data_IF_875792266021
#
_entry.id   IF_875792266021
#
_cell.length_a   1.000
_cell.length_b   1.000
_cell.length_c   1.000
_cell.angle_alpha   90.00
_cell.angle_beta   90.00
_cell.angle_gamma   90.00
#
_symmetry.space_group_name_H-M   'P 1'
#
loop_
_entity.id
_entity.type
_entity.pdbx_description
1 polymer ?
#
# COMPACT_ATOMS: atom_id res chain seq x y z
N UNK A 1 14.20 3.86 21.84
CA UNK A 1 15.84 3.81 21.40
C UNK A 1 15.96 4.96 20.85
N UNK A 2 14.89 5.28 19.78
CA UNK A 2 15.73 5.77 18.20
C UNK A 2 14.64 7.30 18.57
N UNK A 3 13.97 7.53 19.21
CA UNK A 3 13.40 8.95 19.79
C UNK A 3 13.77 9.52 20.27
N UNK A 4 14.81 8.99 21.53
CA UNK A 4 16.04 9.68 22.48
C UNK A 4 16.44 10.23 21.52
N UNK A 5 16.91 10.09 20.68
CA UNK A 5 18.24 10.51 19.62
C UNK A 5 17.64 11.39 18.55
N UNK A 6 16.27 11.52 18.51
CA UNK A 6 15.93 12.36 17.39
C UNK A 6 15.52 11.80 16.50
N UNK A 7 15.84 10.42 16.06
CA UNK A 7 15.65 9.77 15.00
C UNK A 7 14.56 9.16 14.58
N UNK A 8 13.62 9.24 13.63
CA UNK A 8 12.58 8.28 13.23
C UNK A 8 13.04 6.84 12.70
N UNK A 9 12.12 6.22 12.55
CA UNK A 9 12.33 4.72 12.30
C UNK A 9 10.62 4.22 10.99
N UNK A 10 10.90 3.09 10.43
CA UNK A 10 9.97 2.47 9.75
C UNK A 10 9.37 0.94 10.76
N UNK A 11 8.07 1.11 10.81
CA UNK A 11 7.46 0.02 11.52
C UNK A 11 6.71 -0.55 10.02
N UNK A 12 7.62 -2.26 9.89
CA UNK A 12 7.06 -2.61 8.39
C UNK A 12 6.77 -3.95 8.80
N UNK A 13 6.02 -4.26 9.62
CA UNK A 13 5.39 -5.61 10.08
C UNK A 13 3.91 -6.00 8.73
N UNK A 14 3.63 -6.85 9.25
CA UNK A 14 2.87 -7.97 8.39
C UNK A 14 1.42 -6.42 8.75
N UNK A 15 0.37 -7.11 7.87
CA UNK A 15 -0.94 -6.42 7.78
C UNK A 15 -1.09 -7.43 8.83
N UNK A 16 -2.16 -6.84 9.79
CA UNK A 16 -3.16 -7.32 11.08
C UNK A 16 -1.90 -7.68 12.61
N UNK A 17 -0.78 -7.08 11.88
CA UNK A 17 0.24 -7.52 13.25
C UNK A 17 0.42 -6.41 14.64
N UNK A 18 -0.73 -5.32 14.77
CA UNK A 18 -1.38 -4.22 15.23
C UNK A 18 -0.26 -3.25 15.06
N UNK A 19 0.43 -2.34 14.14
CA UNK A 19 0.52 -1.46 13.95
C UNK A 19 -0.03 -0.18 14.25
N UNK A 20 -1.00 -0.29 14.66
CA UNK A 20 -1.95 0.92 14.82
C UNK A 20 -1.95 1.07 16.37
N UNK A 21 -2.04 0.08 16.97
CA UNK A 21 -1.97 0.32 18.41
C UNK A 21 -0.95 0.37 18.81
N UNK A 22 0.85 -0.51 18.59
CA UNK A 22 1.87 -0.21 18.68
C UNK A 22 2.20 1.11 18.47
N UNK A 23 1.83 1.81 17.88
CA UNK A 23 1.92 3.26 17.30
C UNK A 23 1.31 4.50 18.10
N UNK A 24 -0.18 3.50 18.29
CA UNK A 24 -0.76 4.77 19.47
C UNK A 24 0.14 4.36 20.64
N UNK A 25 0.51 3.36 21.62
CA UNK A 25 1.20 3.16 22.78
C UNK A 25 2.37 3.74 22.35
N UNK A 26 3.42 3.59 21.51
CA UNK A 26 4.60 4.83 21.58
C UNK A 26 4.18 6.27 21.94
N UNK A 27 3.11 6.68 20.85
CA UNK A 27 2.57 8.00 20.82
C UNK A 27 2.22 8.65 22.30
N UNK A 28 1.08 7.61 23.10
CA UNK A 28 0.99 7.94 23.94
C UNK A 28 1.78 8.19 25.79
N UNK A 29 3.26 7.48 25.38
CA UNK A 29 4.59 7.76 25.67
C UNK A 29 5.16 9.32 25.95
N UNK A 30 4.64 10.09 24.84
CA UNK A 30 5.22 11.16 24.42
C UNK A 30 4.07 12.60 24.22
N UNK A 31 4.66 13.19 25.17
CA UNK A 31 4.03 14.64 25.09
C UNK A 31 3.88 14.88 23.46
N UNK A 32 2.48 15.57 23.25
CA UNK A 32 2.38 15.60 21.73
C UNK A 32 2.40 17.33 21.20
N UNK A 33 1.87 18.24 20.64
CA UNK A 33 1.01 17.24 19.31
C UNK A 33 1.60 16.35 18.37
N UNK A 34 0.94 15.32 18.15
CA UNK A 34 1.17 14.15 17.19
C UNK A 34 0.56 14.58 15.80
N UNK A 35 0.88 13.95 14.84
CA UNK A 35 0.21 14.05 13.50
C UNK A 35 0.22 12.32 12.58
N UNK A 36 -0.52 12.16 12.57
CA UNK A 36 -0.88 10.67 11.72
C UNK A 36 -1.17 11.15 10.38
N UNK A 37 -0.64 11.07 9.30
CA UNK A 37 -0.95 10.97 7.87
C UNK A 37 -1.09 9.26 7.31
N UNK A 38 -2.59 9.54 6.69
CA UNK A 38 -2.79 8.31 6.30
C UNK A 38 -3.90 8.22 5.29
N UNK A 39 -4.35 6.85 4.28
CA UNK A 39 -5.32 7.28 3.45
C UNK A 39 -6.41 6.94 3.80
N UNK A 40 -7.50 8.29 3.13
CA UNK A 40 -8.98 8.44 3.59
C UNK A 40 -9.27 7.08 3.83
N UNK A 41 -8.95 5.91 3.69
CA UNK A 41 -9.80 4.46 3.85
C UNK A 41 -9.47 4.36 5.46
N UNK A 42 -8.50 4.61 6.02
CA UNK A 42 -8.71 4.37 7.47
C UNK A 42 -8.08 5.60 8.43
N UNK A 43 -8.60 6.91 7.95
CA UNK A 43 -8.95 7.48 8.83
C UNK A 43 -10.18 7.49 10.41
N UNK A 44 -11.14 7.02 9.69
CA UNK A 44 -12.62 6.43 10.74
C UNK A 44 -11.68 4.92 11.60
N UNK A 45 -10.97 4.54 11.14
CA UNK A 45 -10.04 2.88 11.99
C UNK A 45 -8.98 3.79 12.84
N UNK A 46 -8.11 4.81 12.41
CA UNK A 46 -7.23 5.61 13.58
C UNK A 46 -8.10 6.28 15.24
N UNK A 47 -9.62 6.75 14.31
CA UNK A 47 -10.07 7.57 15.28
C UNK A 47 -10.90 6.28 15.86
N UNK A 48 -10.92 5.06 15.65
CA UNK A 48 -12.03 4.29 16.34
C UNK A 48 -10.85 3.57 17.23
N UNK A 49 -9.36 3.29 16.72
CA UNK A 49 -8.66 2.37 17.13
C UNK A 49 -8.26 3.57 18.34
N UNK A 50 -7.81 5.03 18.11
CA UNK A 50 -7.25 5.58 19.46
C UNK A 50 -8.17 5.49 20.45
N UNK A 51 -9.68 5.94 19.99
CA UNK A 51 -10.78 5.73 21.13
C UNK A 51 -10.85 4.63 22.31
N UNK A 52 -10.09 3.21 21.72
CA UNK A 52 -10.38 2.36 22.01
C UNK A 52 -8.92 1.54 23.49
N UNK A 53 -7.88 2.27 22.52
CA UNK A 53 -6.81 1.74 23.48
C UNK A 53 -5.38 3.27 23.73
N UNK A 54 -6.23 4.04 23.04
CA UNK A 54 -5.70 5.59 24.20
C UNK A 54 -6.68 6.34 24.46
N UNK A 55 -8.04 5.77 25.43
CA UNK A 55 -9.37 6.81 25.47
C UNK A 55 -8.62 8.29 26.07
N UNK A 56 -7.93 8.28 26.67
CA UNK A 56 -7.27 9.37 26.94
C UNK A 56 -6.45 10.84 26.45
N UNK A 57 -6.43 10.21 24.98
CA UNK A 57 -5.95 10.93 23.89
C UNK A 57 -7.03 12.00 23.20
N UNK A 58 -6.95 13.22 22.94
CA UNK A 58 -7.89 13.64 22.68
C UNK A 58 -7.78 13.89 20.89
N UNK A 59 -8.67 13.35 20.24
CA UNK A 59 -7.92 12.91 18.81
C UNK A 59 -8.87 14.27 17.98
N UNK A 60 -8.49 15.35 16.96
CA UNK A 60 -9.00 15.86 15.87
C UNK A 60 -8.91 14.75 14.20
N UNK A 61 -9.84 14.52 13.79
CA UNK A 61 -9.82 14.59 12.71
C UNK A 61 -9.74 15.28 11.90
N UNK A 62 -8.93 15.61 10.73
CA UNK A 62 -8.46 17.08 10.28
C UNK A 62 -8.75 16.38 8.68
N UNK A 63 -10.07 15.99 8.08
CA UNK A 63 -10.51 16.19 6.58
C UNK A 63 -12.06 16.56 6.16
N UNK A 64 -11.95 16.61 5.53
CA UNK A 64 -13.09 16.88 4.55
C UNK A 64 -13.63 18.16 4.03
N UNK A 65 -14.68 18.80 3.19
CA UNK A 65 -14.79 20.46 3.30
C UNK A 65 -15.32 20.84 4.72
N UNK A 66 -15.55 20.62 5.78
CA UNK A 66 -15.54 21.39 7.46
C UNK A 66 -14.28 21.37 7.85
N UNK A 67 -13.31 20.97 7.28
CA UNK A 67 -12.29 20.87 8.37
C UNK A 67 -11.94 22.45 8.57
N UNK A 68 -10.99 22.72 9.77
CA UNK A 68 -10.60 23.83 10.11
C UNK A 68 -9.46 24.14 8.95
N UNK A 69 -9.19 25.88 9.18
CA UNK A 69 -8.31 26.63 8.67
C UNK A 69 -7.35 27.49 8.85
N UNK A 70 -6.12 27.60 8.56
CA UNK A 70 -5.55 28.81 9.05
C UNK A 70 -4.92 28.47 10.70
N UNK A 71 -5.24 29.84 11.66
CA UNK A 71 -5.55 29.79 13.30
C UNK A 71 -6.16 29.24 13.92
N UNK A 72 -7.56 28.90 13.04
CA UNK A 72 -8.43 27.97 13.57
C UNK A 72 -7.90 26.14 13.63
N UNK A 73 -7.13 26.16 13.04
CA UNK A 73 -6.81 24.75 13.10
C UNK A 73 -5.49 24.64 13.96
N UNK A 74 -4.83 25.79 14.30
CA UNK A 74 -3.79 25.65 15.29
C UNK A 74 -4.48 25.72 16.41
N UNK A 75 -5.64 26.59 16.70
CA UNK A 75 -5.63 26.71 17.89
C UNK A 75 -6.55 25.35 18.30
N UNK A 76 -7.19 24.56 17.54
CA UNK A 76 -7.79 23.32 17.33
C UNK A 76 -6.61 22.18 18.03
N UNK A 77 -5.31 22.22 17.49
CA UNK A 77 -4.17 21.25 17.74
C UNK A 77 -4.18 21.96 18.92
N UNK A 78 -3.53 22.87 19.50
CA UNK A 78 -3.25 23.17 20.85
C UNK A 78 -4.25 22.12 22.17
N UNK A 79 -5.45 21.88 21.49
CA UNK A 79 -6.47 21.25 22.42
C UNK A 79 -6.76 20.23 22.77
N UNK A 80 -5.83 19.48 21.52
CA UNK A 80 -5.54 17.90 20.99
C UNK A 80 -4.35 17.09 21.46
N UNK A 81 -4.19 15.97 21.34
CA UNK A 81 -3.04 15.46 21.62
C UNK A 81 -2.55 14.56 20.10
N UNK A 82 -3.40 14.46 19.54
CA UNK A 82 -3.29 13.49 18.09
C UNK A 82 -4.35 14.17 17.23
N UNK A 83 -3.62 14.97 16.07
CA UNK A 83 -4.27 14.81 14.72
C UNK A 83 -4.42 13.86 13.97
N UNK A 84 -5.43 13.73 13.20
CA UNK A 84 -5.04 12.46 11.89
C UNK A 84 -6.11 13.05 10.68
N UNK A 85 -5.03 13.29 9.52
CA UNK A 85 -5.69 13.76 8.71
C UNK A 85 -5.27 12.68 7.19
N UNK A 86 -5.52 13.02 5.97
CA UNK A 86 -4.71 12.41 4.65
C UNK A 86 -3.79 13.28 3.97
N UNK A 87 -2.98 12.40 3.43
CA UNK A 87 -1.96 12.71 2.61
C UNK A 87 -2.14 13.76 1.35
N UNK A 88 -3.38 13.84 1.10
CA UNK A 88 -3.67 14.82 -0.15
C UNK A 88 -4.07 16.51 0.85
N UNK A 89 -4.82 15.86 1.91
CA UNK A 89 -4.74 17.21 3.09
C UNK A 89 -3.82 17.93 3.50
N UNK A 90 -2.74 17.00 3.74
CA UNK A 90 -1.79 17.51 4.78
C UNK A 90 -0.88 17.97 3.31
N UNK A 91 -0.89 17.85 2.30
CA UNK A 91 0.13 18.28 1.08
C UNK A 91 -0.12 19.68 0.42
N UNK A 92 -2.02 19.53 0.67
CA UNK A 92 -2.37 20.93 0.37
C UNK A 92 -2.61 21.80 1.29
N UNK A 93 -2.84 21.63 2.58
CA UNK A 93 -2.30 23.08 3.95
C UNK A 93 -1.37 22.99 4.55
N UNK A 94 0.23 22.26 3.86
CA UNK A 94 0.99 22.60 4.13
C UNK A 94 1.89 23.44 5.21
N UNK A 95 1.56 24.41 4.70
CA UNK A 95 1.94 25.82 5.08
C UNK A 95 0.84 26.09 6.59
N UNK A 96 0.17 25.55 6.92
CA UNK A 96 -0.25 25.66 8.07
C UNK A 96 -0.13 24.09 9.05
N UNK A 97 0.07 23.48 8.52
CA UNK A 97 1.18 21.85 9.15
C UNK A 97 2.21 22.34 9.72
N UNK A 98 3.13 23.37 8.57
CA UNK A 98 4.40 23.43 9.20
C UNK A 98 4.37 24.66 10.48
N UNK A 99 3.58 25.27 10.71
CA UNK A 99 3.23 26.38 11.53
C UNK A 99 3.06 25.51 13.15
N UNK A 100 2.83 23.98 13.18
CA UNK A 100 2.86 23.60 14.59
C UNK A 100 3.83 22.21 14.74
N UNK A 101 4.40 22.71 16.30
CA UNK A 101 5.43 22.04 16.28
C UNK A 101 5.50 20.43 17.33
N UNK A 102 5.44 20.14 15.84
CA UNK A 102 4.97 18.19 15.80
C UNK A 102 5.86 17.65 16.64
N UNK A 103 5.73 16.91 17.59
CA UNK A 103 6.77 15.67 18.71
C UNK A 103 6.77 15.15 17.90
N UNK A 104 5.58 13.96 16.90
CA UNK A 104 5.59 13.42 16.45
C UNK A 104 5.15 12.96 15.00
N UNK A 105 5.12 13.11 13.73
CA UNK A 105 4.47 12.62 12.13
C UNK A 105 4.44 11.25 12.26
N UNK A 106 3.69 10.65 12.26
CA UNK A 106 3.75 9.47 11.66
C UNK A 106 2.33 9.25 10.01
N UNK A 107 3.17 8.47 9.66
CA UNK A 107 2.80 7.79 7.60
C UNK A 107 2.24 6.72 7.49
N UNK A 108 0.95 6.65 7.83
CA UNK A 108 0.22 5.30 7.17
C UNK A 108 0.18 5.17 5.98
N UNK A 109 0.63 4.03 5.80
CA UNK A 109 0.22 3.16 4.49
C UNK A 109 1.61 3.93 3.31
N UNK A 110 3.10 4.19 3.50
CA UNK A 110 4.06 4.95 3.91
C UNK A 110 4.28 4.97 2.21
N UNK A 111 3.80 3.59 1.44
CA UNK A 111 4.26 3.51 -0.06
C UNK A 111 3.08 4.39 -0.67
N UNK A 112 2.52 5.47 -0.18
CA UNK A 112 1.52 6.47 -0.86
C UNK A 112 3.10 7.55 -1.13
N UNK A 113 4.20 7.47 -0.14
CA UNK A 113 5.33 8.78 -0.60
C UNK A 113 6.40 7.69 -1.46
N UNK A 114 5.99 6.71 -2.10
CA UNK A 114 6.97 5.80 -2.38
C UNK A 114 7.64 6.40 -4.03
N UNK A 115 6.74 7.42 -4.31
CA UNK A 115 7.40 7.94 -5.55
C UNK A 115 7.87 9.55 -5.13
N UNK A 116 9.44 9.63 -4.83
CA UNK A 116 10.38 10.57 -4.00
C UNK A 116 9.78 12.30 -5.07
N UNK A 117 9.20 11.92 -6.21
CA UNK A 117 9.03 13.17 -7.30
C UNK A 117 7.80 14.07 -7.36
N UNK A 118 6.59 13.13 -6.38
CA UNK A 118 4.84 13.47 -6.19
C UNK A 118 5.24 14.96 -5.31
N UNK A 119 3.70 15.76 -5.11
CA UNK A 119 4.11 16.60 -4.59
C UNK A 119 3.51 16.27 -3.06
N UNK A 120 3.02 15.08 -2.88
CA UNK A 120 2.34 14.40 -1.71
C UNK A 120 3.68 14.35 -1.01
N UNK A 121 5.02 13.50 -1.37
CA UNK A 121 6.36 12.90 -1.24
C UNK A 121 6.85 14.41 -0.49
N UNK A 122 7.06 15.22 -1.11
CA UNK A 122 7.64 16.28 -1.58
C UNK A 122 7.15 17.02 -0.28
N UNK A 123 5.64 17.31 0.58
CA UNK A 123 5.26 17.73 1.48
C UNK A 123 5.39 16.93 2.41
N UNK A 124 5.41 15.61 2.39
CA UNK A 124 5.83 14.81 3.73
C UNK A 124 7.24 15.12 3.96
N UNK A 125 8.49 15.56 3.46
CA UNK A 125 9.57 15.39 3.34
C UNK A 125 9.81 17.11 4.63
N UNK A 126 8.99 18.02 3.87
CA UNK A 126 8.70 19.28 4.23
C UNK A 126 8.35 19.41 5.73
N UNK A 127 7.62 18.57 6.15
CA UNK A 127 6.97 18.19 7.20
C UNK A 127 8.17 18.51 8.39
N UNK A 128 8.09 18.99 9.48
CA UNK A 128 8.94 19.23 10.55
C UNK A 128 8.66 18.58 11.66
N UNK A 129 9.03 17.92 12.36
CA UNK A 129 8.71 17.20 13.61
C UNK A 129 9.91 16.82 14.55
N UNK A 130 9.28 16.47 15.68
CA UNK A 130 11.05 15.82 16.76
C UNK A 130 11.15 14.29 16.33
N UNK A 131 10.19 13.77 15.57
CA UNK A 131 10.42 12.76 15.12
C UNK A 131 9.23 11.89 14.25
N UNK A 132 10.18 10.56 13.11
CA UNK A 132 8.92 10.61 12.18
C UNK A 132 9.07 9.18 11.78
N UNK A 133 7.94 8.45 11.62
CA UNK A 133 7.72 7.03 12.12
C UNK A 133 6.79 6.69 10.35
N UNK A 134 7.36 6.15 9.91
CA UNK A 134 6.35 5.28 8.75
C UNK A 134 5.94 4.23 9.05
N UNK A 135 4.62 3.66 8.90
CA UNK A 135 4.29 2.32 8.81
C UNK A 135 3.91 1.91 7.56
N UNK A 136 4.41 0.42 7.04
CA UNK A 136 3.71 -0.01 6.18
C UNK A 136 3.72 -1.65 6.01
N UNK A 137 2.77 -2.49 5.37
CA UNK A 137 3.21 -3.87 5.66
C UNK A 137 4.09 -4.22 4.23
N UNK A 138 4.65 -3.36 3.42
CA UNK A 138 5.38 -3.74 2.19
C UNK A 138 6.28 -2.66 2.12
N UNK A 139 7.68 -2.71 2.47
CA UNK A 139 8.40 -1.46 2.74
C UNK A 139 9.19 -1.30 1.35
N UNK A 140 9.27 -2.57 0.62
CA UNK A 140 9.39 -2.47 -0.89
C UNK A 140 8.97 -3.48 -1.42
N UNK A 141 8.12 -2.72 -2.43
CA UNK A 141 7.31 -3.59 -3.42
C UNK A 141 8.17 -4.16 -4.64
N UNK A 142 8.30 -3.42 -5.37
CA UNK A 142 9.44 -3.30 -7.02
C UNK A 142 10.49 -2.85 -6.97
N UNK A 143 10.97 -1.70 -6.44
CA UNK A 143 12.26 -1.57 -6.51
C UNK A 143 12.59 -0.93 -5.12
N UNK A 144 13.97 -0.62 -5.00
CA UNK A 144 14.66 -0.35 -4.27
C UNK A 144 14.87 1.09 -3.42
N UNK A 145 14.43 2.14 -4.68
CA UNK A 145 13.85 3.19 -4.69
C UNK A 145 13.11 3.47 -3.58
N UNK A 146 11.91 2.61 -3.52
CA UNK A 146 10.88 2.60 -2.83
C UNK A 146 11.52 2.99 -0.90
N UNK A 147 11.75 2.12 -1.16
CA UNK A 147 12.83 2.08 0.81
C UNK A 147 13.66 3.37 1.05
N UNK A 148 14.42 3.59 -0.15
CA UNK A 148 15.22 5.10 -0.42
C UNK A 148 14.23 6.16 0.14
N UNK A 149 12.95 6.46 -0.88
CA UNK A 149 12.36 7.51 -0.96
C UNK A 149 11.39 7.71 0.64
N UNK A 150 10.95 6.38 1.64
CA UNK A 150 10.49 5.93 3.27
C UNK A 150 11.47 6.88 3.91
N UNK A 151 13.24 6.41 3.74
CA UNK A 151 14.05 6.76 4.36
C UNK A 151 14.55 7.81 4.41
N UNK A 152 14.44 8.95 2.99
CA UNK A 152 14.14 10.30 3.16
C UNK A 152 13.24 11.00 4.07
N UNK A 153 12.31 10.45 4.65
CA UNK A 153 11.74 11.02 5.68
C UNK A 153 11.95 10.61 6.61
N UNK A 154 11.84 9.35 7.17
CA UNK A 154 12.22 9.02 8.15
C UNK A 154 13.72 9.00 9.10
N UNK A 155 14.53 8.80 8.27
CA UNK A 155 16.31 9.53 8.54
C UNK A 155 16.79 10.10 7.36
N UNK A 156 16.32 11.19 7.29
CA UNK A 156 17.03 12.14 5.89
C UNK A 156 18.59 11.96 5.84
N UNK A 157 19.58 11.77 4.97
CA UNK A 157 20.88 11.80 4.58
C UNK A 157 21.21 10.59 5.20
N UNK A 158 20.55 9.43 5.49
CA UNK A 158 21.20 8.18 5.85
C UNK A 158 21.86 7.44 4.90
N UNK A 159 20.80 7.21 3.65
CA UNK A 159 20.97 6.39 2.51
C UNK A 159 21.55 7.40 1.23
N UNK A 160 21.84 8.72 1.51
CA UNK A 160 22.32 9.61 0.80
C UNK A 160 21.22 10.13 -0.50
N UNK A 161 21.74 11.07 -1.31
CA UNK A 161 21.18 10.90 -2.37
C UNK A 161 20.96 10.01 -3.05
N UNK A 162 19.70 10.73 -4.35
CA UNK A 162 19.13 9.21 -4.91
C UNK A 162 20.34 9.17 -6.01
N UNK A 163 21.29 9.81 -6.63
CA UNK A 163 22.33 8.78 -7.58
C UNK A 163 23.08 8.25 -6.60
N UNK A 164 23.51 8.96 -5.24
CA UNK A 164 24.13 7.84 -5.15
C UNK A 164 23.53 6.71 -4.56
N UNK A 165 22.03 6.60 -4.13
CA UNK A 165 21.70 5.17 -3.86
C UNK A 165 21.20 4.50 -4.75
N UNK A 166 21.05 4.72 -6.18
CA UNK A 166 21.50 4.41 -7.19
C UNK A 166 22.55 3.56 -7.85
N UNK A 167 23.28 4.11 -7.39
CA UNK A 167 24.93 3.74 -8.09
C UNK A 167 25.21 2.87 -6.90
N UNK A 168 25.54 2.78 -5.61
CA UNK A 168 26.07 2.08 -4.58
C UNK A 168 25.09 1.02 -4.23
N UNK A 169 23.90 1.12 -4.27
CA UNK A 169 22.82 -0.23 -3.77
C UNK A 169 22.07 -0.44 -4.94
N UNK A 170 20.84 0.11 -5.12
CA UNK A 170 20.20 -0.11 -6.25
C UNK A 170 20.43 -0.56 -7.08
N UNK A 171 21.33 -0.31 -8.69
CA UNK A 171 21.54 -0.87 -9.50
C UNK A 171 22.76 -2.26 -8.90
N UNK A 172 23.34 -2.17 -8.49
CA UNK A 172 23.88 -3.52 -8.29
C UNK A 172 23.15 -4.42 -7.65
N UNK A 173 22.16 -4.15 -6.68
CA UNK A 173 21.45 -5.33 -6.05
C UNK A 173 20.01 -5.58 -7.07
N UNK A 174 19.46 -4.82 -7.82
CA UNK A 174 18.63 -5.08 -8.45
C UNK A 174 19.00 -5.34 -9.74
N UNK A 175 19.64 -5.80 -10.89
CA UNK A 175 20.54 -5.97 -11.83
C UNK A 175 22.02 -6.80 -11.50
N UNK A 176 22.52 -7.15 -10.64
CA UNK A 176 23.75 -7.63 -10.39
C UNK A 176 23.31 -9.01 -9.27
N UNK A 177 23.06 -8.58 -8.50
CA UNK A 177 22.35 -9.68 -7.46
C UNK A 177 23.43 -9.31 -6.14
N UNK A 178 23.76 -8.25 -6.33
CA UNK A 178 25.49 -8.41 -5.11
C UNK A 178 25.01 -8.45 -3.68
N UNK A 179 25.40 -9.36 -2.94
CA UNK A 179 25.56 -9.93 -2.12
C UNK A 179 25.71 -9.07 -0.95
N UNK A 180 27.15 -8.51 -1.42
CA UNK A 180 27.57 -7.24 -0.35
C UNK A 180 26.80 -6.16 -0.25
N UNK A 181 26.80 -5.49 -1.54
CA UNK A 181 26.00 -3.93 -1.25
C UNK A 181 24.23 -4.40 -0.71
N UNK A 182 24.00 -5.57 -0.69
CA UNK A 182 22.45 -6.43 0.03
C UNK A 182 22.60 -5.94 1.62
N UNK A 183 24.01 -6.92 1.81
CA UNK A 183 24.65 -6.84 3.11
C UNK A 183 24.73 -5.37 4.00
N UNK A 184 25.79 -4.43 3.34
CA UNK A 184 25.39 -3.10 3.78
C UNK A 184 24.28 -2.41 4.13
N UNK A 185 23.56 -2.14 2.74
CA UNK A 185 21.99 -1.75 2.89
C UNK A 185 21.33 -2.49 4.00
N UNK A 186 21.25 -3.61 4.13
CA UNK A 186 20.54 -4.21 5.88
C UNK A 186 21.11 -3.52 6.75
N UNK A 187 22.82 -3.70 7.13
CA UNK A 187 23.34 -3.01 7.76
C UNK A 187 22.86 -1.82 8.17
N UNK A 188 23.08 -1.22 7.22
CA UNK A 188 22.65 0.71 7.24
C UNK A 188 20.89 0.99 7.74
N UNK A 189 20.04 0.23 6.96
CA UNK A 189 18.64 0.52 7.41
C UNK A 189 18.00 -0.66 8.82
N UNK A 190 18.67 -1.50 8.98
CA UNK A 190 18.20 -2.45 9.74
C UNK A 190 18.02 -1.57 11.49
N UNK A 191 18.90 -1.02 12.16
CA UNK A 191 18.54 0.28 13.43
C UNK A 191 16.72 0.56 13.45
N UNK A 192 16.92 1.15 11.79
CA UNK A 192 15.66 2.42 11.95
C UNK A 192 14.23 1.09 11.11
N UNK A 193 14.64 0.02 11.17
CA UNK A 193 13.16 -0.87 10.55
C UNK A 193 13.34 -2.42 11.25
N UNK A 194 11.86 -1.97 11.76
CA UNK A 194 11.32 -3.26 12.42
C UNK A 194 10.30 -3.72 11.52
N UNK A 195 10.57 -5.21 11.64
CA UNK A 195 9.72 -5.45 10.53
C UNK A 195 9.36 -7.02 10.94
N UNK A 196 8.61 -7.58 11.20
CA UNK A 196 7.78 -8.95 11.83
C UNK A 196 6.84 -9.42 10.97
N UNK A 197 7.10 -10.93 10.91
CA UNK A 197 6.22 -11.28 9.86
C UNK A 197 4.92 -12.47 10.92
N UNK A 198 3.75 -12.62 9.54
CA UNK A 198 3.00 -13.49 10.25
C UNK A 198 3.48 -15.50 10.53
N UNK A 199 4.69 -15.24 9.37
CA UNK A 199 5.46 -16.49 9.14
C UNK A 199 5.77 -17.38 10.86
N UNK A 200 6.60 -16.02 11.67
CA UNK A 200 7.00 -16.11 12.76
C UNK A 200 6.24 -16.46 13.74
N UNK A 201 5.70 -18.18 14.20
CA UNK A 201 4.81 -18.45 14.64
C UNK A 201 5.32 -18.39 16.56
N UNK A 202 6.51 -17.57 16.75
CA UNK A 202 6.48 -17.26 18.07
C UNK A 202 5.90 -15.95 18.64
N UNK A 203 5.58 -15.12 17.68
CA UNK A 203 4.52 -13.71 17.56
C UNK A 203 3.23 -14.02 17.28
N UNK A 204 2.82 -15.28 16.35
CA UNK A 204 1.49 -15.52 16.08
C UNK A 204 1.12 -16.87 16.51
N UNK A 205 0.93 -17.62 17.20
CA UNK A 205 1.29 -18.96 17.79
C UNK A 205 -0.20 -19.35 17.43
N UNK A 206 -1.49 -18.68 17.46
CA UNK A 206 -2.65 -18.76 16.40
C UNK A 206 -2.97 -19.25 15.89
N UNK A 207 -2.44 -18.24 14.46
CA UNK A 207 -2.25 -18.53 13.18
C UNK A 207 -2.37 -20.18 12.56
N UNK A 208 -3.40 -20.08 11.68
CA UNK A 208 -3.23 -21.47 11.13
C UNK A 208 -2.42 -21.26 10.19
N UNK A 209 -1.65 -22.44 9.78
CA UNK A 209 -0.54 -22.49 8.69
C UNK A 209 -1.51 -21.71 7.11
N UNK A 210 -0.52 -20.95 6.59
CA UNK A 210 -1.51 -20.68 5.01
C UNK A 210 -1.33 -22.05 4.20
N UNK A 211 -2.31 -22.36 3.54
CA UNK A 211 -2.51 -22.94 2.33
C UNK A 211 -2.70 -22.48 0.97
N UNK A 212 -1.57 -22.51 0.35
CA UNK A 212 -1.88 -21.62 -0.81
C UNK A 212 -2.54 -23.04 -2.14
N UNK A 213 -3.31 -23.07 -2.71
CA UNK A 213 -3.77 -23.60 -3.76
C UNK A 213 -4.02 -22.81 -5.11
N UNK A 214 -3.65 -23.82 -6.24
CA UNK A 214 -4.10 -23.26 -7.50
C UNK A 214 -5.08 -24.39 -8.32
N UNK A 215 -6.29 -23.57 -8.40
CA UNK A 215 -7.40 -24.40 -9.08
C UNK A 215 -7.29 -23.45 -10.61
N UNK A 216 -7.16 -24.85 -11.16
CA UNK A 216 -7.34 -24.39 -12.85
C UNK A 216 -8.10 -24.76 -13.45
N UNK A 217 -8.81 -23.69 -14.18
CA UNK A 217 -9.86 -23.64 -14.73
C UNK A 217 -9.80 -23.92 -16.44
N UNK A 218 -10.21 -24.72 -17.48
CA UNK A 218 -10.36 -24.93 -18.45
C UNK A 218 -11.37 -23.66 -19.30
N UNK A 219 -10.99 -23.00 -20.57
CA UNK A 219 -11.30 -22.65 -21.51
C UNK A 219 -12.57 -23.19 -21.92
N UNK A 220 -13.87 -22.49 -21.79
CA UNK A 220 -15.14 -23.62 -22.85
C UNK A 220 -14.88 -22.97 -24.49
N UNK A 221 -15.62 -23.59 -25.03
CA UNK A 221 -15.11 -23.87 -26.38
C UNK A 221 -15.73 -22.15 -27.59
N UNK A 222 -16.32 -21.48 -26.85
CA UNK A 222 -16.62 -19.97 -26.86
C UNK A 222 -15.45 -19.40 -26.13
N UNK A 223 -15.07 -19.07 -25.27
CA UNK A 223 -14.34 -18.85 -24.84
C UNK A 223 -12.57 -19.09 -25.88
N UNK A 224 -12.51 -20.30 -26.01
CA UNK A 224 -11.13 -20.73 -26.90
C UNK A 224 -11.75 -19.77 -28.18
N UNK A 225 -12.79 -19.91 -28.59
CA UNK A 225 -12.41 -19.24 -30.01
C UNK A 225 -12.05 -17.79 -30.21
N UNK A 226 -12.97 -16.66 -28.96
CA UNK A 226 -12.71 -15.54 -28.39
C UNK A 226 -11.43 -15.35 -28.66
N UNK A 227 -11.02 -15.92 -27.44
CA UNK A 227 -9.26 -15.45 -27.49
C UNK A 227 -8.44 -15.91 -28.42
N UNK A 228 -8.76 -17.24 -29.42
CA UNK A 228 -8.10 -17.31 -30.59
C UNK A 228 -7.85 -15.35 -31.92
N UNK A 229 -8.95 -15.76 -31.81
CA UNK A 229 -9.82 -14.34 -32.29
C UNK A 229 -8.55 -12.51 -32.07
N UNK A 230 -8.51 -12.74 -30.61
CA UNK A 230 -8.21 -11.85 -30.15
C UNK A 230 -6.61 -11.69 -30.35
N UNK A 231 -5.84 -13.08 -30.39
CA UNK A 231 -4.49 -13.48 -30.49
C UNK A 231 -4.16 -13.02 -31.74
N UNK A 232 -5.00 -13.77 -32.89
CA UNK A 232 -4.77 -13.65 -34.42
C UNK A 232 -5.12 -12.21 -34.89
N UNK A 233 -5.80 -11.32 -34.26
CA UNK A 233 -5.83 -10.03 -34.70
C UNK A 233 -4.73 -9.06 -34.19
N UNK A 234 -4.08 -9.29 -32.80
CA UNK A 234 -2.94 -8.91 -31.75
C UNK A 234 -1.87 -9.06 -33.33
N UNK A 235 -1.34 -10.28 -33.60
CA UNK A 235 -0.55 -10.61 -34.61
C UNK A 235 -0.76 -9.99 -35.70
N UNK A 236 -1.42 -9.86 -36.33
CA UNK A 236 -1.74 -8.85 -37.76
C UNK A 236 -1.11 -7.64 -36.84
N UNK A 237 -1.89 -6.95 -36.15
CA UNK A 237 -1.57 -5.50 -35.97
C UNK A 237 -0.31 -5.06 -35.38
N UNK A 238 0.77 -6.41 -34.64
CA UNK A 238 1.60 -5.92 -34.29
C UNK A 238 2.74 -6.27 -35.36
N UNK A 239 2.78 -6.56 -36.67
CA UNK A 239 3.04 -7.02 -37.56
C UNK A 239 3.65 -5.11 -38.39
N UNK A 240 2.60 -4.29 -38.35
CA UNK A 240 2.45 -2.96 -38.81
C UNK A 240 2.85 -1.95 -37.64
N UNK A 241 2.83 -2.63 -36.06
CA UNK A 241 3.26 -1.39 -35.70
C UNK A 241 4.28 -1.72 -34.50
N UNK A 242 5.00 -0.64 -34.24
CA UNK A 242 6.21 0.00 -33.58
C UNK A 242 6.24 0.66 -32.66
N UNK A 243 7.48 0.43 -31.51
CA UNK A 243 7.76 1.34 -30.51
C UNK A 243 6.42 1.18 -29.55
N UNK A 244 6.04 2.68 -29.22
CA UNK A 244 5.12 3.06 -28.02
C UNK A 244 3.53 2.07 -28.98
N UNK A 245 3.63 2.13 -29.83
CA UNK A 245 1.93 1.79 -30.37
C UNK A 245 1.87 0.55 -30.17
N UNK A 246 2.73 -0.57 -30.46
CA UNK A 246 3.12 -2.11 -30.26
C UNK A 246 3.02 -2.31 -28.87
N UNK A 247 3.71 -1.66 -27.91
CA UNK A 247 3.37 -2.05 -26.39
C UNK A 247 1.56 -1.60 -25.97
N UNK A 248 1.36 -0.75 -26.54
CA UNK A 248 -0.13 -0.41 -26.21
C UNK A 248 -1.45 -1.22 -26.99
N UNK A 249 -0.86 -2.26 -28.24
CA UNK A 249 -1.68 -3.32 -28.57
C UNK A 249 -1.87 -4.23 -28.19
N UNK A 250 -0.33 -4.68 -27.61
CA UNK A 250 -0.19 -5.85 -26.30
C UNK A 250 -0.90 -5.55 -25.12
N UNK A 251 -0.99 -4.60 -24.23
CA UNK A 251 -1.37 -4.35 -23.11
C UNK A 251 -2.80 -4.56 -23.33
N UNK A 252 -3.64 -3.76 -24.28
CA UNK A 252 -4.86 -3.65 -24.75
C UNK A 252 -5.60 -5.50 -24.94
N UNK A 253 -4.37 -6.15 -25.67
CA UNK A 253 -4.88 -7.36 -25.93
C UNK A 253 -4.85 -8.06 -24.57
N UNK A 254 -3.71 -8.11 -23.81
CA UNK A 254 -3.60 -8.79 -22.50
C UNK A 254 -4.66 -8.40 -21.73
N UNK A 255 -5.30 -7.11 -21.59
CA UNK A 255 -6.36 -7.03 -21.02
C UNK A 255 -7.88 -7.70 -21.36
N UNK A 256 -8.22 -7.40 -22.68
CA UNK A 256 -8.90 -8.23 -23.34
C UNK A 256 -8.79 -9.57 -23.68
N UNK A 257 -7.81 -10.71 -23.32
CA UNK A 257 -7.50 -11.95 -22.67
C UNK A 257 -7.90 -12.25 -21.65
N UNK A 258 -7.53 -11.25 -20.67
CA UNK A 258 -7.75 -11.44 -19.02
C UNK A 258 -9.66 -11.69 -18.99
N UNK A 259 -10.18 -10.76 -19.32
CA UNK A 259 -12.35 -10.61 -19.64
C UNK A 259 -12.50 -11.94 -20.41
N UNK A 260 -12.03 -12.22 -21.42
CA UNK A 260 -12.40 -13.26 -21.76
C UNK A 260 -12.30 -14.61 -20.62
N UNK A 261 -11.21 -14.77 -20.77
CA UNK A 261 -10.72 -15.82 -19.18
C UNK A 261 -11.70 -15.97 -18.35
N UNK A 262 -11.81 -14.45 -17.58
CA UNK A 262 -13.14 -14.45 -17.21
C UNK A 262 -14.49 -14.85 -16.90
N UNK A 263 -15.00 -14.40 -17.99
CA UNK A 263 -16.68 -14.92 -19.04
C UNK A 263 -16.42 -14.10 -20.01
N UNK A 264 -16.88 -14.53 -21.05
CA UNK A 264 -17.39 -14.30 -22.47
C UNK A 264 -18.49 -12.85 -22.31
N UNK A 265 -19.06 -12.91 -21.28
CA UNK A 265 -20.00 -11.72 -21.36
C UNK A 265 -19.69 -10.35 -20.85
N UNK A 266 -18.36 -10.54 -20.12
CA UNK A 266 -17.74 -9.65 -19.45
C UNK A 266 -16.91 -8.96 -20.61
N UNK A 267 -16.34 -9.99 -21.41
CA UNK A 267 -15.66 -9.66 -22.68
C UNK A 267 -15.88 -8.88 -23.73
N UNK A 268 -17.49 -9.17 -23.96
CA UNK A 268 -18.62 -8.59 -25.08
C UNK A 268 -19.18 -7.34 -24.03
N UNK A 269 -19.68 -7.39 -23.06
CA UNK A 269 -20.39 -6.06 -22.42
C UNK A 269 -21.12 -5.90 -22.70
N UNK A 270 -22.01 -7.03 -23.22
CA UNK A 270 -23.35 -6.92 -23.70
C UNK A 270 -24.87 -7.62 -23.15
N UNK A 271 -24.70 -7.84 -21.91
CA UNK A 271 -25.62 -8.36 -20.41
C UNK A 271 -25.77 -9.63 -20.73
N UNK A 272 -25.21 -10.49 -21.73
CA UNK A 272 -26.11 -11.84 -21.97
C UNK A 272 -25.69 -12.31 -20.64
N UNK A 273 -26.33 -13.84 -21.19
CA UNK A 273 -26.34 -15.04 -19.98
C UNK A 273 -25.07 -15.39 -19.33
N UNK A 274 -25.20 -15.88 -18.24
CA UNK A 274 -23.62 -16.11 -17.99
C UNK A 274 -23.73 -17.30 -17.39
N UNK A 275 -24.83 -18.41 -17.22
CA UNK A 275 -24.54 -19.96 -17.01
C UNK A 275 -23.85 -20.78 -17.83
N UNK A 276 -23.01 -21.75 -17.77
CA UNK A 276 -22.34 -22.66 -18.35
C UNK A 276 -21.50 -21.56 -19.57
N UNK A 277 -21.25 -20.93 -19.70
CA UNK A 277 -20.16 -20.02 -20.67
C UNK A 277 -18.47 -19.67 -20.27
N UNK A 278 -18.26 -20.22 -18.75
CA UNK A 278 -17.30 -19.96 -18.44
C UNK A 278 -16.33 -20.74 -17.74
N UNK A 279 -15.23 -21.42 -17.73
CA UNK A 279 -14.67 -22.79 -17.11
C UNK A 279 -14.42 -22.08 -15.50
N UNK A 280 -14.22 -20.96 -15.60
CA UNK A 280 -13.32 -20.08 -14.45
C UNK A 280 -14.41 -19.61 -13.07
N UNK A 281 -16.22 -19.49 -13.61
CA UNK A 281 -17.01 -19.02 -13.11
C UNK A 281 -17.32 -20.44 -12.86
N UNK A 282 -17.55 -21.92 -13.63
CA UNK A 282 -18.10 -22.70 -13.08
C UNK A 282 -17.13 -23.66 -11.95
N UNK A 283 -15.70 -23.38 -11.96
CA UNK A 283 -14.78 -23.69 -10.88
C UNK A 283 -14.97 -23.03 -9.75
N UNK A 284 -15.43 -21.61 -9.81
CA UNK A 284 -15.27 -20.95 -8.88
C UNK A 284 -17.00 -21.46 -7.85
N UNK A 285 -18.06 -21.64 -8.78
CA UNK A 285 -18.87 -22.33 -7.97
C UNK A 285 -18.66 -23.52 -7.45
N UNK A 286 -17.72 -24.25 -8.35
CA UNK A 286 -18.11 -25.83 -7.31
C UNK A 286 -16.83 -25.52 -5.87
N UNK A 287 -15.97 -24.45 -5.95
CA UNK A 287 -15.16 -24.06 -4.71
C UNK A 287 -16.11 -23.32 -3.73
N UNK A 288 -16.80 -22.61 -3.95
CA UNK A 288 -17.89 -21.86 -2.93
C UNK A 288 -18.75 -22.64 -2.39
N UNK A 289 -19.39 -23.41 -3.54
CA UNK A 289 -20.27 -24.22 -2.63
C UNK A 289 -19.80 -25.25 -1.88
N UNK A 290 -18.49 -26.14 -2.16
CA UNK A 290 -17.83 -26.75 -0.81
C UNK A 290 -17.44 -26.37 0.06
N UNK A 291 -16.90 -24.94 -0.10
CA UNK A 291 -16.81 -23.88 1.17
C UNK A 291 -18.02 -23.66 2.16
N UNK A 292 -19.30 -23.49 1.25
CA UNK A 292 -20.44 -22.89 2.03
C UNK A 292 -20.95 -24.33 2.75
N UNK A 293 -21.05 -25.55 2.30
CA UNK A 293 -21.35 -26.72 2.55
C UNK A 293 -20.68 -27.03 3.91
N UNK A 294 -18.70 -27.05 4.40
CA UNK A 294 -18.66 -26.82 4.98
C UNK A 294 -18.90 -25.73 6.67
N UNK A 295 -19.70 -25.11 6.30
CA UNK A 295 -20.15 -23.65 7.31
C UNK A 295 -19.20 -23.02 7.20
N UNK A 296 -17.60 -22.32 6.10
CA UNK A 296 -16.60 -21.77 5.84
C UNK A 296 -16.82 -20.53 5.04
N UNK A 297 -16.34 -19.66 5.64
CA UNK A 297 -16.43 -18.20 5.06
C UNK A 297 -15.45 -18.11 3.80
N UNK A 298 -15.61 -17.23 2.78
CA UNK A 298 -14.68 -16.22 1.73
C UNK A 298 -14.65 -15.11 1.86
N UNK A 299 -13.63 -14.57 1.35
CA UNK A 299 -13.28 -13.13 0.71
C UNK A 299 -13.09 -13.50 -1.00
N UNK A 300 -14.19 -13.03 -1.64
CA UNK A 300 -13.41 -13.11 -3.19
C UNK A 300 -12.75 -12.05 -3.70
N UNK A 301 -11.71 -11.73 -4.29
CA UNK A 301 -11.25 -10.42 -4.69
C UNK A 301 -11.20 -10.24 -6.65
N UNK A 302 -12.05 -10.07 -6.95
CA UNK A 302 -11.67 -9.60 -8.57
C UNK A 302 -10.70 -8.05 -9.21
N UNK A 303 -10.33 -8.62 -10.01
CA UNK A 303 -9.30 -7.07 -10.66
C UNK A 303 -10.17 -6.30 -11.89
N UNK A 304 -11.58 -6.60 -11.95
CA UNK A 304 -12.71 -6.48 -12.56
C UNK A 304 -14.22 -6.08 -11.89
N UNK A 305 -14.60 -4.65 -11.97
CA UNK A 305 -16.01 -4.33 -10.94
C UNK A 305 -16.62 -5.07 -11.73
N UNK A 306 -16.97 -5.36 -13.14
CA UNK A 306 -18.10 -5.98 -13.61
C UNK A 306 -18.23 -7.55 -13.36
N UNK A 307 -17.25 -8.06 -12.87
CA UNK A 307 -16.72 -9.55 -12.05
C UNK A 307 -17.25 -9.37 -10.40
N UNK A 308 -17.61 -8.43 -10.27
CA UNK A 308 -17.89 -8.32 -8.33
C UNK A 308 -19.64 -7.71 -8.35
N UNK A 309 -20.47 -7.34 -9.81
CA UNK A 309 -21.78 -7.76 -9.82
C UNK A 309 -22.66 -8.61 -9.84
#
# INVERSE_FOLDING_TARGET
>A
FLHRLGLGGCLADDMGLGKTPTTLAHLAGIPGPHLVVCPLSVVRNWEAEAARFTPFMRVLVHHGTGRLHEHSFINAVAQHDLVVTTYQVAARDLETFQQVPWATVVLDEAQAVKNPDTRTARAMRALKAGQRIALTGTPVENRLTELWSIFQIVAPGLLGNATQFRQHFANPIEREHDPIATAELRRLTGPFLLRRTKADKSLVPDLPDKVEQVAWAPLTREQAHMYQAVVDQLLADAQEATGMRRRGLVLAALTRLKQICNHPAHALGDGSKLAGRSGKLQRFDELITDLLDTGEQALVFTQFREMGL
#
